data_IF_065174160789
#
_entry.id   IF_065174160789
#
_cell.length_a   1.000
_cell.length_b   1.000
_cell.length_c   1.000
_cell.angle_alpha   90.00
_cell.angle_beta   90.00
_cell.angle_gamma   90.00
#
_symmetry.space_group_name_H-M   'P 1'
#
loop_
_entity.id
_entity.type
_entity.pdbx_description
1 polymer ?
#
# COMPACT_ATOMS: atom_id res chain seq x y z
N UNK A 1 -17.83 -15.27 0.34
CA UNK A 1 -17.17 -14.32 1.32
C UNK A 1 -16.69 -13.37 0.73
N UNK A 2 -17.77 -12.56 0.90
CA UNK A 2 -17.27 -11.16 1.05
C UNK A 2 -16.29 -10.33 1.65
N UNK A 3 -15.21 -9.71 0.66
CA UNK A 3 -14.31 -8.85 0.96
C UNK A 3 -14.25 -7.32 0.63
N UNK A 4 -14.02 -6.41 1.10
CA UNK A 4 -13.81 -5.08 0.62
C UNK A 4 -13.52 -5.16 -0.98
N UNK A 5 -14.09 -4.84 -1.76
CA UNK A 5 -13.24 -4.52 -3.38
C UNK A 5 -12.86 -2.91 -3.81
N UNK A 6 -12.02 -2.50 -4.44
CA UNK A 6 -11.77 -1.39 -4.76
C UNK A 6 -13.19 -0.69 -4.85
N UNK A 7 -13.12 0.73 -4.42
CA UNK A 7 -12.34 1.87 -3.61
C UNK A 7 -12.66 1.30 -2.02
N UNK A 8 -13.07 0.80 -1.68
CA UNK A 8 -13.04 0.48 -0.22
C UNK A 8 -11.88 0.03 -0.17
N UNK A 9 -11.38 0.12 0.91
CA UNK A 9 -10.00 -0.72 1.54
C UNK A 9 -10.04 -1.68 2.26
N UNK A 10 -9.08 -3.17 2.10
CA UNK A 10 -9.12 -4.18 2.84
C UNK A 10 -8.32 -4.39 3.92
N UNK A 11 -8.88 -4.25 5.20
CA UNK A 11 -7.75 -4.24 6.42
C UNK A 11 -6.38 -5.50 6.33
N UNK A 12 -5.38 -4.50 6.96
CA UNK A 12 -4.30 -5.88 7.12
C UNK A 12 -4.24 -7.48 7.53
N UNK A 13 -5.16 -7.48 8.42
CA UNK A 13 -5.74 -8.86 9.19
C UNK A 13 -6.40 -9.59 8.08
N UNK A 14 -7.03 -9.38 6.91
CA UNK A 14 -7.55 -9.60 5.65
C UNK A 14 -7.06 -10.13 4.68
N UNK A 15 -6.26 -9.43 4.11
CA UNK A 15 -4.98 -10.11 3.02
C UNK A 15 -5.40 -11.66 3.11
N UNK A 16 -5.36 -12.55 4.01
CA UNK A 16 -5.94 -13.78 3.36
C UNK A 16 -6.74 -14.26 2.93
N UNK A 17 -8.23 -13.03 2.91
CA UNK A 17 -9.18 -13.75 2.30
C UNK A 17 -9.53 -13.53 0.59
N UNK A 18 -8.79 -12.73 0.30
CA UNK A 18 -8.93 -12.75 -1.69
C UNK A 18 -7.65 -13.72 -2.11
N UNK A 19 -7.98 -14.13 -3.26
CA UNK A 19 -7.50 -14.94 -4.01
C UNK A 19 -6.00 -14.27 -4.52
N UNK A 20 -5.31 -14.48 -4.95
CA UNK A 20 -4.24 -14.51 -5.74
C UNK A 20 -4.06 -13.89 -7.06
N UNK A 21 -3.38 -12.69 -7.12
CA UNK A 21 -3.84 -11.89 -8.57
C UNK A 21 -5.21 -10.86 -7.94
N UNK A 22 -6.12 -11.12 -6.99
CA UNK A 22 -7.08 -10.13 -6.81
C UNK A 22 -6.64 -8.72 -6.33
N UNK A 23 -7.24 -7.70 -7.33
CA UNK A 23 -7.25 -6.40 -7.47
C UNK A 23 -8.06 -5.73 -6.23
N UNK A 24 -7.14 -5.27 -5.01
CA UNK A 24 -7.63 -4.88 -3.50
C UNK A 24 -6.93 -3.50 -3.54
N UNK A 25 -7.77 -2.74 -2.34
CA UNK A 25 -7.55 -1.40 -1.98
C UNK A 25 -7.23 -1.36 -0.78
N UNK A 26 -5.63 -0.58 -0.39
CA UNK A 26 -5.17 -0.94 1.00
C UNK A 26 -4.91 0.59 1.32
N UNK A 27 -5.28 1.25 2.99
CA UNK A 27 -4.49 1.91 3.72
C UNK A 27 -3.71 1.86 4.42
N UNK A 28 -2.96 2.76 4.69
CA UNK A 28 -2.08 2.74 5.93
C UNK A 28 -0.74 3.79 6.48
N UNK A 29 -0.40 4.03 7.19
CA UNK A 29 0.68 4.84 7.77
C UNK A 29 1.71 4.15 6.96
N UNK A 30 2.78 5.13 6.18
CA UNK A 30 3.97 4.37 5.75
C UNK A 30 5.21 4.47 6.91
N UNK A 31 5.54 3.33 7.49
CA UNK A 31 6.46 2.86 8.38
C UNK A 31 8.13 2.88 7.70
N UNK A 32 7.77 2.27 6.82
CA UNK A 32 9.42 2.00 5.85
C UNK A 32 8.93 2.11 4.88
N UNK A 33 10.28 2.52 4.17
CA UNK A 33 10.77 2.66 2.70
C UNK A 33 12.12 1.86 2.39
N UNK A 34 11.75 0.92 1.58
CA UNK A 34 13.30 0.39 0.66
C UNK A 34 13.74 0.41 -0.54
N UNK A 35 14.52 0.64 -0.90
CA UNK A 35 14.93 0.75 -2.17
C UNK A 35 16.12 0.30 -2.72
N UNK A 36 16.53 -1.46 -2.70
CA UNK A 36 17.69 -2.13 -2.56
C UNK A 36 18.24 -1.72 -3.70
N UNK A 37 19.47 -1.43 -3.50
CA UNK A 37 20.96 -1.19 -5.25
C UNK A 37 20.50 -2.08 -6.16
N UNK A 38 20.27 -3.80 -5.86
CA UNK A 38 20.08 -4.82 -6.73
C UNK A 38 18.88 -4.65 -7.12
N UNK A 39 17.72 -4.28 -6.69
CA UNK A 39 16.71 -4.70 -6.51
C UNK A 39 15.91 -3.92 -8.10
N UNK A 40 16.53 -3.39 -9.10
CA UNK A 40 16.56 -3.08 -10.60
C UNK A 40 15.31 -1.81 -10.78
N UNK A 41 15.54 -0.68 -9.63
CA UNK A 41 14.75 0.13 -9.12
C UNK A 41 13.47 -0.25 -9.10
N UNK A 42 13.38 -1.36 -8.26
CA UNK A 42 11.67 -1.60 -7.51
C UNK A 42 11.97 -0.49 -6.31
N UNK A 43 10.61 -0.21 -5.29
CA UNK A 43 10.70 0.22 -4.48
C UNK A 43 9.57 -0.69 -3.29
N UNK A 44 10.12 -0.58 -2.19
CA UNK A 44 9.40 -1.06 -1.49
C UNK A 44 8.29 -0.66 -0.38
N UNK A 45 7.18 -0.41 0.19
CA UNK A 45 7.03 0.14 0.94
C UNK A 45 5.95 -0.67 2.27
N UNK A 46 6.01 -0.52 2.97
CA UNK A 46 5.47 -1.13 4.04
C UNK A 46 4.31 0.08 5.66
N UNK A 47 3.18 -0.50 4.83
CA UNK A 47 1.99 0.35 5.48
C UNK A 47 1.65 -0.47 6.29
N UNK A 48 0.96 0.61 7.67
CA UNK A 48 0.37 -0.14 8.97
C UNK A 48 -0.22 0.71 9.19
N UNK A 49 -2.11 -0.50 9.52
CA UNK A 49 -3.28 -0.05 9.72
C UNK A 49 -3.57 -0.68 11.55
N UNK A 50 -4.60 -0.49 11.99
CA UNK A 50 -4.50 -0.96 13.40
C UNK A 50 -4.61 -3.01 13.63
N UNK A 51 -4.96 -3.06 12.58
CA UNK A 51 -4.69 -4.53 11.90
C UNK A 51 -3.30 -5.04 11.92
N UNK A 52 -2.47 -4.90 11.03
CA UNK A 52 -1.14 -5.31 11.21
C UNK A 52 -0.52 -4.11 9.97
N UNK A 53 0.61 -4.99 9.61
CA UNK A 53 1.08 -4.63 8.09
C UNK A 53 0.78 -4.77 6.65
N UNK A 54 1.03 -4.08 5.73
CA UNK A 54 0.97 -4.39 4.42
C UNK A 54 2.25 -3.89 3.54
N UNK A 55 2.56 -4.91 2.88
CA UNK A 55 4.12 -5.23 1.74
C UNK A 55 3.36 -4.62 0.71
N UNK A 56 3.72 -3.31 0.23
CA UNK A 56 3.47 -2.70 -1.25
C UNK A 56 4.96 -2.94 -2.25
N UNK A 57 4.95 -3.45 -3.32
CA UNK A 57 6.02 -3.35 -4.27
C UNK A 57 5.59 -2.44 -5.41
N UNK A 58 6.62 -1.41 -5.19
CA UNK A 58 6.44 -0.11 -6.40
C UNK A 58 7.62 -0.38 -7.26
N UNK A 59 6.63 -0.63 -8.60
CA UNK A 59 8.01 -0.89 -9.54
C UNK A 59 8.35 0.16 -10.45
N UNK A 60 9.20 0.58 -11.32
CA UNK A 60 10.27 1.82 -11.28
C UNK A 60 9.02 2.67 -12.13
N UNK A 61 8.35 2.29 -13.15
CA UNK A 61 7.33 2.93 -13.93
C UNK A 61 6.23 3.69 -12.77
N UNK A 62 5.60 2.85 -12.13
CA UNK A 62 4.24 3.25 -11.52
C UNK A 62 5.42 4.56 -10.14
N UNK A 63 6.47 4.56 -9.68
CA UNK A 63 7.14 5.12 -9.09
C UNK A 63 7.70 6.65 -9.65
N UNK A 64 7.89 6.77 -11.06
CA UNK A 64 7.92 7.77 -11.71
C UNK A 64 6.88 8.43 -12.02
N UNK A 65 5.51 7.76 -12.08
CA UNK A 65 4.38 8.01 -11.95
C UNK A 65 3.70 9.16 -10.82
N UNK A 66 4.28 8.33 -9.99
CA UNK A 66 3.76 8.78 -8.31
C UNK A 66 4.45 9.09 -7.14
N UNK A 67 5.68 9.91 -8.04
CA UNK A 67 6.83 9.84 -7.13
C UNK A 67 6.69 10.98 -5.89
N UNK A 68 6.11 11.92 -6.08
CA UNK A 68 5.45 12.69 -4.78
C UNK A 68 5.44 11.80 -3.44
N UNK A 69 4.00 10.88 -3.70
CA UNK A 69 3.28 10.04 -3.28
C UNK A 69 4.38 9.28 -2.37
N UNK A 70 4.89 8.56 -3.62
CA UNK A 70 5.98 7.72 -2.69
C UNK A 70 6.76 7.87 -2.04
N UNK A 71 7.60 9.06 -2.33
CA UNK A 71 8.72 9.46 -1.42
C UNK A 71 8.55 10.37 -0.20
N UNK A 72 7.22 10.88 -0.20
CA UNK A 72 6.85 11.49 0.71
C UNK A 72 5.56 11.82 1.78
N UNK A 73 4.82 10.95 1.57
CA UNK A 73 3.26 10.32 1.75
C UNK A 73 3.94 9.54 2.97
N UNK A 74 2.74 10.29 4.09
CA UNK A 74 2.74 10.03 5.49
C UNK A 74 1.85 8.37 5.29
N UNK A 75 0.65 8.66 5.03
CA UNK A 75 -0.40 8.25 4.71
C UNK A 75 -1.10 8.10 2.77
N UNK A 76 -0.73 6.48 3.08
CA UNK A 76 -1.38 6.14 1.58
C UNK A 76 -2.32 5.50 1.11
N UNK A 77 -2.77 5.70 0.40
CA UNK A 77 -4.21 4.49 -0.29
C UNK A 77 -3.57 3.95 -1.69
N UNK A 78 -3.43 2.61 -1.31
CA UNK A 78 -2.91 1.91 -2.55
C UNK A 78 -4.07 1.00 -2.73
N UNK A 79 -3.97 1.26 -4.49
CA UNK A 79 -4.70 0.15 -4.78
C UNK A 79 -3.90 -0.82 -5.87
N UNK A 80 -4.09 -2.04 -5.92
CA UNK A 80 -3.19 -2.70 -6.74
C UNK A 80 -3.33 -4.40 -6.42
N UNK A 81 -2.76 -5.32 -6.89
CA UNK A 81 -2.96 -6.66 -6.90
C UNK A 81 -2.09 -7.34 -5.96
N UNK A 82 -3.03 -8.34 -5.53
CA UNK A 82 -1.72 -9.27 -4.28
C UNK A 82 -0.96 -10.20 -5.53
N UNK A 83 -0.01 -10.43 -4.05
CA UNK A 83 1.05 -11.41 -4.94
C UNK A 83 1.50 -12.35 -3.62
N UNK A 84 1.50 -13.34 -3.66
CA UNK A 84 1.46 -14.07 -2.46
C UNK A 84 2.78 -15.08 -2.93
N UNK A 85 4.26 -15.22 -2.26
CA UNK A 85 5.17 -15.70 -2.62
C UNK A 85 5.78 -16.72 -1.33
N UNK A 86 6.35 -17.21 -0.93
CA UNK A 86 6.95 -17.93 -0.13
C UNK A 86 6.66 -17.68 1.43
N UNK A 87 5.15 -17.71 1.26
CA UNK A 87 4.53 -17.22 2.06
C UNK A 87 4.48 -15.67 2.78
N UNK A 88 4.99 -14.83 2.56
CA UNK A 88 4.67 -13.68 2.20
C UNK A 88 3.62 -12.77 1.12
N UNK A 89 2.87 -12.16 1.97
CA UNK A 89 1.78 -11.41 0.75
C UNK A 89 2.35 -9.68 0.91
N UNK A 90 1.82 -9.59 -0.52
CA UNK A 90 2.48 -8.25 -1.15
C UNK A 90 1.66 -7.86 -2.01
N UNK A 91 1.38 -6.11 -2.00
CA UNK A 91 0.46 -5.81 -2.92
C UNK A 91 1.03 -5.24 -3.87
N UNK A 92 1.00 -5.77 -5.17
CA UNK A 92 1.55 -5.04 -6.26
C UNK A 92 0.89 -3.64 -6.94
N UNK A 93 1.69 -2.48 -6.32
CA UNK A 93 1.28 -1.45 -6.64
C UNK A 93 0.50 -1.14 -8.33
N UNK A 94 -0.51 -0.47 -8.45
CA UNK A 94 -1.47 -0.33 -9.75
C UNK A 94 -1.77 1.54 -9.88
N UNK A 95 -1.90 1.86 -8.54
CA UNK A 95 -2.08 3.59 -8.13
C UNK A 95 -2.09 3.87 -6.56
N UNK A 96 -1.13 5.32 -6.83
CA UNK A 96 -0.95 5.20 -5.29
C UNK A 96 -1.01 6.92 -4.82
N UNK A 97 -2.39 7.12 -3.96
CA UNK A 97 -2.82 8.11 -4.08
C UNK A 97 -1.99 8.60 -2.03
N UNK A 98 -1.38 9.73 -2.22
CA UNK A 98 -1.09 10.61 -0.93
C UNK A 98 -2.28 10.72 0.11
N UNK A 99 -2.66 10.12 0.52
CA UNK A 99 -3.60 10.78 2.06
C UNK A 99 -3.54 11.11 2.76
N UNK A 100 -2.08 11.52 3.70
CA UNK A 100 -1.68 12.51 4.32
C UNK A 100 -2.36 13.67 4.69
N UNK A 101 -3.00 14.24 3.78
CA UNK A 101 -3.77 15.41 4.55
C UNK A 101 -5.10 14.80 5.15
N UNK A 102 -5.43 13.57 5.50
CA UNK A 102 -6.59 13.01 6.53
C UNK A 102 -5.98 13.03 7.81
N UNK A 103 -4.60 13.07 7.64
CA UNK A 103 -3.70 13.02 9.26
C UNK A 103 -4.09 14.50 9.85
N UNK A 104 -3.84 15.57 8.77
CA UNK A 104 -3.80 16.67 9.45
C UNK A 104 -4.85 17.10 9.62
N UNK A 105 -6.37 16.62 9.68
CA UNK A 105 -7.22 16.76 10.36
C UNK A 105 -7.56 16.06 11.39
N UNK A 106 -6.74 15.55 11.62
CA UNK A 106 -7.06 14.59 13.08
C UNK A 106 -6.37 16.09 14.28
N UNK A 107 -5.99 16.83 13.86
CA UNK A 107 -5.55 18.18 14.38
C UNK A 107 -6.46 19.19 14.54
N UNK A 108 -7.66 19.19 13.50
CA UNK A 108 -8.69 20.24 13.65
C UNK A 108 -9.71 19.85 15.16
N UNK A 109 -9.76 21.21 15.68
CA UNK A 109 -10.17 20.93 17.02
C UNK A 109 -11.93 21.57 16.59
N UNK A 110 -12.57 20.14 17.06
CA UNK A 110 -14.05 20.72 16.51
C UNK A 110 -15.01 21.61 17.03
#
# INVERSE_FOLDING_TARGET
>A
MNWPRPPSCLPANRLGLPPNGARVTVAGLVILRQRPGTAKGVIFITLEDETGVVNIIVWRKLYEQFRRAVIAGRMLRVTGRLQRENGVTHVISEQIEDISPLLDRLLDTP
#
